data_IF_530402708336
#
_entry.id   IF_530402708336
#
_cell.length_a   1.000
_cell.length_b   1.000
_cell.length_c   1.000
_cell.angle_alpha   90.00
_cell.angle_beta   90.00
_cell.angle_gamma   90.00
#
_symmetry.space_group_name_H-M   'P 1'
#
loop_
_entity.id
_entity.type
_entity.pdbx_description
1 polymer ?
#
# COMPACT_ATOMS: atom_id res chain seq x y z
N UNK A 1 4.33 -10.31 -3.47
CA UNK A 1 5.89 -10.67 -4.06
C UNK A 1 5.67 -11.34 -5.20
N UNK A 2 6.66 -11.32 -6.50
CA UNK A 2 6.36 -11.15 -7.08
C UNK A 2 7.32 -12.84 -7.62
N UNK A 3 7.87 -12.97 -6.55
CA UNK A 3 8.63 -14.61 -6.71
C UNK A 3 8.27 -15.23 -6.01
N UNK A 4 7.89 -16.22 -6.56
CA UNK A 4 7.07 -17.85 -5.76
C UNK A 4 7.75 -18.38 -4.56
N UNK A 5 7.27 -18.80 -3.50
CA UNK A 5 7.91 -19.89 -2.52
C UNK A 5 8.90 -20.54 -3.28
N UNK A 6 8.97 -20.87 -4.35
CA UNK A 6 10.32 -22.23 -4.74
C UNK A 6 11.34 -21.35 -5.35
N UNK A 7 11.37 -20.19 -5.63
CA UNK A 7 12.41 -19.51 -6.49
C UNK A 7 12.50 -18.48 -4.52
N UNK A 8 12.13 -18.04 -3.50
CA UNK A 8 12.61 -17.71 -2.10
C UNK A 8 13.26 -18.81 -2.07
N UNK A 9 12.51 -20.11 -1.85
CA UNK A 9 13.91 -21.17 -1.17
C UNK A 9 14.92 -21.74 -1.81
N UNK A 10 15.00 -21.24 -3.04
CA UNK A 10 16.40 -21.40 -4.02
C UNK A 10 17.17 -20.71 -3.21
N UNK A 11 17.00 -19.93 -2.91
CA UNK A 11 17.79 -18.48 -1.91
C UNK A 11 18.20 -18.90 -0.63
N UNK A 12 17.35 -19.32 -0.01
CA UNK A 12 17.74 -19.65 1.26
C UNK A 12 18.36 -20.78 1.96
N UNK A 13 19.34 -20.43 2.88
CA UNK A 13 19.90 -21.47 3.16
C UNK A 13 19.90 -22.95 3.59
N UNK A 14 18.82 -22.91 3.70
CA UNK A 14 18.17 -24.95 3.74
C UNK A 14 17.76 -25.71 4.62
N UNK A 15 18.72 -24.89 5.60
CA UNK A 15 19.38 -25.93 6.74
C UNK A 15 17.96 -25.89 7.80
N UNK A 16 16.82 -25.96 7.85
CA UNK A 16 15.44 -26.48 8.10
C UNK A 16 15.86 -25.98 9.92
N UNK A 17 16.91 -25.39 10.59
CA UNK A 17 17.04 -24.30 11.99
C UNK A 17 15.63 -24.29 12.71
N UNK A 18 14.77 -24.18 12.42
CA UNK A 18 13.58 -23.51 13.00
C UNK A 18 13.93 -22.27 13.92
N UNK A 19 14.91 -21.80 14.09
CA UNK A 19 15.46 -20.59 14.14
C UNK A 19 14.07 -19.19 14.32
N UNK A 20 13.67 -19.01 13.05
CA UNK A 20 12.97 -18.14 12.60
C UNK A 20 11.42 -18.54 13.02
N UNK A 21 11.10 -19.86 13.96
CA UNK A 21 9.83 -20.16 14.02
C UNK A 21 9.26 -21.51 12.62
N UNK A 22 9.45 -21.34 12.10
CA UNK A 22 9.12 -22.12 11.24
C UNK A 22 9.32 -23.80 11.21
N UNK A 23 8.70 -24.29 10.58
CA UNK A 23 9.12 -25.88 10.95
C UNK A 23 10.37 -26.62 9.50
N UNK A 24 9.95 -25.97 8.22
CA UNK A 24 11.03 -25.91 7.02
C UNK A 24 11.64 -24.71 7.01
N UNK A 25 12.34 -24.61 6.04
CA UNK A 25 12.84 -22.97 5.50
C UNK A 25 11.89 -23.12 4.30
N UNK A 26 11.13 -24.06 3.85
CA UNK A 26 10.14 -23.89 2.19
C UNK A 26 8.71 -23.27 2.95
N UNK A 27 8.47 -23.58 4.71
CA UNK A 27 7.63 -22.99 5.23
C UNK A 27 7.45 -21.73 5.55
N UNK A 28 9.01 -21.42 5.54
CA UNK A 28 8.85 -19.91 5.78
C UNK A 28 8.69 -19.32 4.42
N UNK A 29 9.43 -19.74 3.07
CA UNK A 29 9.49 -19.01 1.92
C UNK A 29 8.05 -19.01 1.48
N UNK A 30 6.94 -19.81 1.74
CA UNK A 30 5.66 -19.84 1.07
C UNK A 30 5.23 -18.49 2.39
N UNK A 31 5.27 -18.59 3.33
CA UNK A 31 4.64 -17.22 4.26
C UNK A 31 5.34 -16.24 3.51
N UNK A 32 6.71 -16.10 3.23
CA UNK A 32 7.41 -14.80 2.70
C UNK A 32 7.00 -14.39 1.41
N UNK A 33 6.43 -15.22 1.21
CA UNK A 33 6.04 -15.14 -0.62
C UNK A 33 4.50 -15.35 -0.78
N UNK A 34 3.89 -15.07 0.59
CA UNK A 34 2.58 -14.52 1.08
C UNK A 34 2.67 -13.47 1.84
N UNK A 35 3.42 -12.79 1.83
CA UNK A 35 3.83 -11.09 2.54
C UNK A 35 3.28 -11.28 4.17
N UNK A 36 3.14 -12.55 4.89
CA UNK A 36 2.87 -13.08 6.07
C UNK A 36 3.90 -12.43 7.30
N UNK A 37 5.28 -12.54 6.91
CA UNK A 37 6.69 -12.35 7.28
C UNK A 37 7.65 -11.65 6.49
N UNK A 38 8.29 -10.79 7.41
CA UNK A 38 9.85 -10.44 6.69
C UNK A 38 10.66 -11.34 6.60
N UNK A 39 11.88 -11.23 5.86
CA UNK A 39 12.62 -12.11 5.57
C UNK A 39 14.17 -11.86 6.45
N UNK A 40 14.05 -10.70 7.48
CA UNK A 40 14.63 -10.44 8.62
C UNK A 40 14.33 -11.74 9.65
N UNK A 41 13.41 -12.16 9.84
CA UNK A 41 13.00 -13.07 10.90
C UNK A 41 14.11 -14.58 10.78
N UNK A 42 14.36 -14.82 9.40
CA UNK A 42 15.50 -15.79 9.20
C UNK A 42 17.10 -15.03 9.40
N UNK A 43 17.59 -15.97 10.79
CA UNK A 43 19.07 -14.78 10.87
C UNK A 43 19.91 -15.66 10.21
N UNK A 44 20.03 -16.39 9.51
CA UNK A 44 21.44 -17.40 8.59
C UNK A 44 20.88 -16.91 7.00
N UNK A 45 20.49 -15.83 6.98
CA UNK A 45 19.74 -15.25 5.54
C UNK A 45 21.28 -14.77 5.13
N UNK A 46 22.19 -15.02 4.06
CA UNK A 46 22.88 -14.29 3.55
C UNK A 46 22.71 -12.63 3.10
N UNK A 47 24.02 -12.23 3.33
CA UNK A 47 23.50 -10.73 2.32
C UNK A 47 22.86 -10.56 1.25
N UNK A 48 24.17 -11.22 0.54
CA UNK A 48 23.79 -11.31 -1.03
C UNK A 48 22.22 -12.11 -1.41
N UNK A 49 21.66 -12.95 -0.39
CA UNK A 49 19.96 -13.22 -0.54
C UNK A 49 19.23 -12.45 -0.30
N UNK A 50 19.41 -11.35 0.73
CA UNK A 50 18.78 -10.39 1.16
C UNK A 50 18.88 -9.03 0.22
N UNK A 51 19.79 -9.14 -0.35
CA UNK A 51 19.73 -8.23 -1.32
C UNK A 51 18.87 -8.82 -2.71
N UNK A 52 18.59 -9.90 -3.39
CA UNK A 52 18.09 -10.36 -4.52
C UNK A 52 16.71 -10.91 -4.21
N UNK A 53 16.99 -10.83 -2.42
CA UNK A 53 14.76 -10.92 -2.69
C UNK A 53 14.28 -9.65 -1.90
N UNK A 54 15.42 -8.50 -1.49
CA UNK A 54 14.38 -7.55 -1.68
C UNK A 54 14.09 -6.32 -2.46
N UNK A 55 15.36 -6.44 -3.18
CA UNK A 55 14.94 -6.39 -4.90
C UNK A 55 13.88 -6.46 -5.79
N UNK A 56 13.58 -7.72 -5.85
CA UNK A 56 12.67 -9.01 -6.09
C UNK A 56 11.43 -8.72 -5.72
N UNK A 57 11.27 -8.43 -4.41
CA UNK A 57 10.60 -7.79 -3.41
C UNK A 57 9.42 -6.57 -3.35
N UNK A 58 10.27 -5.84 -4.27
CA UNK A 58 9.84 -4.17 -4.12
C UNK A 58 8.21 -4.39 -4.73
N UNK A 59 7.37 -4.30 -4.80
CA UNK A 59 6.12 -3.70 -5.06
C UNK A 59 6.16 -2.43 -6.14
N UNK A 60 5.71 -3.55 -7.12
CA UNK A 60 5.92 -2.70 -8.60
C UNK A 60 4.74 -1.59 -8.82
N UNK A 61 4.39 -1.14 -7.72
CA UNK A 61 3.39 0.34 -7.55
C UNK A 61 4.35 0.79 -6.15
N UNK A 62 4.53 1.81 -6.21
CA UNK A 62 5.68 2.64 -4.80
C UNK A 62 4.62 3.17 -4.42
N UNK A 63 4.61 3.58 -2.86
CA UNK A 63 3.75 3.75 -2.22
C UNK A 63 4.44 5.61 -1.96
N UNK A 64 3.27 6.11 -2.29
CA UNK A 64 2.92 7.78 -2.29
C UNK A 64 1.97 8.00 -1.05
N UNK A 65 2.46 8.26 0.11
CA UNK A 65 1.89 9.04 1.46
C UNK A 65 1.40 10.76 0.92
N UNK A 66 -0.03 11.00 0.95
CA UNK A 66 -0.59 12.79 0.53
C UNK A 66 -0.83 12.59 1.73
N UNK A 67 -0.32 13.74 2.40
CA UNK A 67 -1.15 14.93 3.18
C UNK A 67 0.15 14.97 5.12
N UNK A 68 -0.58 14.75 6.00
CA UNK A 68 0.14 15.07 7.11
C UNK A 68 -1.56 14.64 8.59
N UNK A 69 -0.61 14.22 9.26
CA UNK A 69 -2.03 13.75 10.18
C UNK A 69 -3.05 13.09 10.14
N UNK A 70 -3.61 12.98 10.57
CA UNK A 70 -5.17 12.04 10.83
C UNK A 70 -5.68 11.63 9.41
N UNK A 71 -5.41 12.73 8.46
CA UNK A 71 -6.10 12.95 7.21
C UNK A 71 -4.83 12.76 6.31
N UNK A 72 -4.06 12.21 6.58
CA UNK A 72 -3.11 11.22 5.70
C UNK A 72 -3.01 9.87 5.05
N UNK A 73 -3.46 10.46 3.60
CA UNK A 73 -3.81 8.83 2.79
C UNK A 73 -2.62 8.13 2.05
N UNK A 74 -2.82 7.52 1.75
CA UNK A 74 -1.60 6.22 1.17
C UNK A 74 -2.25 5.89 -0.27
N UNK A 75 -1.60 6.09 -1.22
CA UNK A 75 -1.83 5.68 -2.65
C UNK A 75 -0.86 4.75 -2.77
N UNK A 76 -0.59 3.68 -3.85
CA UNK A 76 0.03 2.82 -4.46
C UNK A 76 0.05 1.34 -3.85
N UNK A 77 1.08 0.93 -3.88
CA UNK A 77 1.48 -0.45 -3.45
C UNK A 77 0.51 -2.07 -3.39
N UNK A 78 -0.33 -1.47 -4.94
CA UNK A 78 -1.25 -2.65 -5.21
C UNK A 78 0.13 -3.38 -6.56
N UNK A 79 -0.62 -4.87 -6.43
CA UNK A 79 -0.06 -5.74 -6.89
C UNK A 79 -0.11 -6.50 -8.03
N UNK A 80 -1.61 -6.64 -8.16
CA UNK A 80 -2.43 -7.31 -8.80
C UNK A 80 -3.53 -6.22 -9.96
N UNK A 81 -3.85 -7.06 -11.12
CA UNK A 81 -4.74 -6.22 -11.89
C UNK A 81 -6.24 -6.35 -11.69
N UNK A 82 -6.23 -7.80 -11.25
CA UNK A 82 -7.84 -7.76 -11.04
C UNK A 82 -7.89 -8.44 -9.33
N UNK A 83 -9.48 -8.12 -8.92
CA UNK A 83 -9.60 -8.43 -7.27
C UNK A 83 -9.59 -10.06 -6.77
N UNK A 84 -9.77 -10.81 -7.71
CA UNK A 84 -10.01 -12.15 -7.43
C UNK A 84 -8.65 -12.88 -7.68
N UNK A 85 -7.65 -12.59 -8.31
CA UNK A 85 -6.30 -12.93 -7.56
C UNK A 85 -5.85 -12.48 -6.40
N UNK A 86 -6.04 -11.06 -5.65
CA UNK A 86 -5.62 -10.98 -4.41
C UNK A 86 -6.32 -9.45 -3.83
N UNK A 87 -6.60 -9.17 -2.52
CA UNK A 87 -7.47 -8.13 -2.43
C UNK A 87 -6.58 -6.78 -2.68
N UNK A 88 -7.29 -5.22 -3.37
CA UNK A 88 -7.07 -4.23 -3.84
C UNK A 88 -6.02 -4.06 -2.23
N UNK A 89 -5.22 -3.12 -2.09
CA UNK A 89 -4.82 -2.99 -0.44
C UNK A 89 -4.78 -1.32 -0.22
N UNK A 90 -5.15 -0.05 -1.32
CA UNK A 90 -5.26 1.14 -0.59
C UNK A 90 -6.75 1.51 -1.73
N UNK A 91 -7.40 1.95 -0.67
CA UNK A 91 -8.56 2.81 -1.12
C UNK A 91 -8.36 3.61 -1.99
N UNK A 92 -8.97 3.94 -3.23
CA UNK A 92 -8.73 5.39 -4.41
C UNK A 92 -9.05 6.38 -3.33
N UNK A 93 -8.62 7.65 -3.69
CA UNK A 93 -8.99 8.90 -2.59
C UNK A 93 -9.87 9.14 -3.85
N UNK A 94 -10.67 10.07 -3.10
CA UNK A 94 -11.99 10.76 -3.60
C UNK A 94 -11.41 12.72 -3.62
N UNK A 95 -11.39 13.01 -4.63
CA UNK A 95 -11.12 14.67 -4.85
C UNK A 95 -12.24 15.35 -5.07
N UNK A 96 -12.57 16.61 -4.89
CA UNK A 96 -13.10 17.87 -5.76
C UNK A 96 -12.24 18.59 -5.87
N UNK A 97 -12.67 19.01 -7.26
CA UNK A 97 -11.71 19.81 -7.51
C UNK A 97 -11.96 21.44 -7.56
N UNK A 98 -11.57 22.11 -7.32
CA UNK A 98 -11.75 23.99 -7.07
C UNK A 98 -11.07 24.82 -7.76
N UNK A 99 -11.62 25.80 -8.93
CA UNK A 99 -11.15 26.92 -9.66
C UNK A 99 -10.67 28.01 -8.83
N UNK A 100 -9.88 28.53 -9.10
CA UNK A 100 -9.38 29.57 -8.84
C UNK A 100 -10.21 31.00 -9.31
N UNK A 101 -10.69 30.91 -10.34
CA UNK A 101 -11.48 31.86 -11.06
C UNK A 101 -13.07 31.74 -10.52
N UNK A 102 -13.42 31.24 -9.70
CA UNK A 102 -14.82 30.86 -8.93
C UNK A 102 -14.72 32.54 -8.13
N UNK A 103 -16.02 32.74 -7.73
CA UNK A 103 -16.21 34.06 -6.36
C UNK A 103 -15.69 33.47 -5.25
N UNK A 104 -15.09 34.08 -4.19
CA UNK A 104 -14.94 33.66 -2.88
C UNK A 104 -15.99 32.92 -2.83
N UNK A 105 -17.40 33.48 -2.83
CA UNK A 105 -18.48 32.96 -1.80
C UNK A 105 -18.87 31.52 -2.35
N UNK A 106 -18.56 31.46 -3.73
CA UNK A 106 -18.94 29.93 -4.39
C UNK A 106 -17.97 29.61 -3.77
N UNK A 107 -16.30 29.82 -3.49
CA UNK A 107 -15.67 28.81 -2.75
C UNK A 107 -15.78 28.30 -1.69
N UNK A 108 -16.78 29.51 -0.69
CA UNK A 108 -16.95 29.33 0.66
C UNK A 108 -17.90 28.06 0.72
N UNK A 109 -18.89 28.06 -0.19
CA UNK A 109 -19.94 27.03 -0.43
C UNK A 109 -19.72 25.55 -0.97
N UNK A 110 -18.65 25.47 -1.48
CA UNK A 110 -17.97 24.18 -2.30
C UNK A 110 -17.24 23.26 -0.78
N UNK A 111 -16.51 24.81 0.04
CA UNK A 111 -15.64 24.05 1.10
C UNK A 111 -16.65 23.49 2.13
N UNK A 112 -18.02 24.02 2.60
CA UNK A 112 -18.90 23.51 3.08
C UNK A 112 -19.35 22.55 2.82
N UNK A 113 -19.42 22.40 1.88
CA UNK A 113 -19.97 21.20 1.15
C UNK A 113 -19.42 19.86 1.00
N UNK A 114 -18.28 20.21 0.66
CA UNK A 114 -17.11 18.98 1.20
C UNK A 114 -16.74 18.80 2.36
N UNK A 115 -16.93 19.28 3.33
CA UNK A 115 -16.68 18.94 4.60
C UNK A 115 -18.12 18.44 5.42
N UNK A 116 -19.32 18.65 4.45
CA UNK A 116 -20.31 18.02 5.31
C UNK A 116 -20.79 16.77 4.74
N UNK A 117 -20.24 16.43 3.19
CA UNK A 117 -20.11 15.24 2.90
C UNK A 117 -19.03 13.92 3.66
N UNK A 118 -20.30 13.18 4.46
CA UNK A 118 -20.18 12.35 5.21
C UNK A 118 -20.71 10.98 5.20
N UNK A 119 -20.81 10.07 4.83
CA UNK A 119 -21.90 8.76 4.44
C UNK A 119 -21.75 7.81 5.78
N UNK A 120 -21.93 7.02 6.35
CA UNK A 120 -21.72 6.07 7.03
C UNK A 120 -22.36 4.72 6.35
N UNK A 121 -21.49 3.79 6.17
CA UNK A 121 -22.12 2.50 5.05
C UNK A 121 -21.56 1.60 6.21
N UNK A 122 -22.63 1.32 6.85
CA UNK A 122 -21.87 -0.74 7.66
C UNK A 122 -21.05 -0.21 8.59
N UNK A 123 -20.72 0.67 9.54
CA UNK A 123 -20.37 1.37 10.48
C UNK A 123 -18.83 1.68 9.53
N UNK A 124 -18.88 1.99 8.31
CA UNK A 124 -17.36 2.71 7.45
C UNK A 124 -17.85 4.22 7.54
N UNK A 125 -17.63 4.97 7.82
CA UNK A 125 -17.72 6.64 7.20
C UNK A 125 -16.88 6.88 6.23
N UNK A 126 -17.58 7.08 5.09
CA UNK A 126 -17.01 7.56 3.88
C UNK A 126 -16.81 9.49 3.86
N UNK A 127 -15.66 9.91 3.28
CA UNK A 127 -15.89 10.87 3.26
C UNK A 127 -15.16 11.28 2.33
N UNK A 128 -14.42 12.02 2.00
CA UNK A 128 -13.79 12.78 0.36
C UNK A 128 -11.94 13.18 1.68
N UNK A 129 -11.12 12.70 1.13
CA UNK A 129 -10.01 12.74 0.87
C UNK A 129 -8.72 13.83 0.56
N UNK A 130 -9.66 14.52 -0.29
CA UNK A 130 -8.61 16.07 -0.73
C UNK A 130 -9.43 17.24 -1.44
N UNK A 131 -8.77 17.76 -1.59
CA UNK A 131 -9.24 18.87 -2.44
C UNK A 131 -8.14 19.37 -3.65
N UNK A 132 -8.68 19.05 -4.51
CA UNK A 132 -7.62 19.68 -6.30
C UNK A 132 -8.01 21.47 -6.04
N UNK A 133 -6.55 22.06 -5.82
CA UNK A 133 -6.86 23.31 -6.40
C UNK A 133 -6.70 23.56 -7.81
N UNK A 134 -7.18 23.85 -8.84
CA UNK A 134 -6.97 23.75 -9.85
C UNK A 134 -6.60 25.96 -10.62
N UNK A 135 -5.26 26.65 -10.68
CA UNK A 135 -5.16 27.73 -11.37
C UNK A 135 -5.47 27.49 -12.60
N UNK A 136 -6.62 28.48 -13.05
CA UNK A 136 -6.86 28.53 -14.07
C UNK A 136 -6.71 30.07 -14.65
N UNK A 137 -6.32 31.14 -13.32
CA UNK A 137 -6.77 32.59 -13.63
C UNK A 137 -4.96 32.97 -14.52
N UNK A 138 -3.92 31.90 -14.24
CA UNK A 138 -2.49 31.94 -14.90
C UNK A 138 -1.67 32.40 -13.98
#
# INVERSE_FOLDING_TARGET
MALSGLEIFKKLPKTNCKDCGFPTCLAFAMQLAAGKVELEKCPHVSDEAKEALSEASQPPILKVEIGSGEKAFVLGEETVLYRHDRTFVNQSALAVTINDDMSEEEIEKSVSDINDISYERVGLTLALDSVCIKNKSG
#
